data_IF_446818350918
#
_entry.id   IF_446818350918
#
_cell.length_a   1.000
_cell.length_b   1.000
_cell.length_c   1.000
_cell.angle_alpha   90.00
_cell.angle_beta   90.00
_cell.angle_gamma   90.00
#
_symmetry.space_group_name_H-M   'P 1'
#
loop_
_entity.id
_entity.type
_entity.pdbx_description
1 polymer ?
#
# COMPACT_ATOMS: atom_id res chain seq x y z
N UNK A 1 1.59 -4.09 1.98
CA UNK A 1 2.76 -4.30 2.59
C UNK A 1 3.17 -5.39 1.84
N UNK A 2 4.35 -5.28 1.11
CA UNK A 2 4.89 -6.19 0.53
C UNK A 2 5.91 -6.84 0.87
N UNK A 3 6.77 -6.27 2.21
CA UNK A 3 8.10 -6.43 3.05
C UNK A 3 8.84 -6.18 2.00
N UNK A 4 9.11 -5.74 0.75
CA UNK A 4 10.50 -5.98 -0.07
C UNK A 4 10.82 -4.77 -0.64
N UNK A 5 11.32 -3.98 -0.80
CA UNK A 5 11.31 -2.80 -2.18
C UNK A 5 11.49 -3.16 -3.51
N UNK A 6 10.56 -3.00 -4.27
CA UNK A 6 10.68 -2.98 -5.97
C UNK A 6 11.89 -2.47 -6.39
N UNK A 7 12.65 -1.36 -6.45
CA UNK A 7 13.77 -0.39 -6.89
C UNK A 7 14.48 -0.18 -5.52
N UNK A 8 16.21 -0.12 -6.16
CA UNK A 8 17.05 0.31 -5.20
C UNK A 8 16.79 1.66 -4.55
N UNK A 9 16.38 2.63 -5.23
CA UNK A 9 15.42 3.85 -4.65
C UNK A 9 14.54 3.61 -3.67
N UNK A 10 14.21 2.43 -3.31
CA UNK A 10 12.96 2.29 -2.38
C UNK A 10 14.04 2.06 -0.89
N UNK A 11 15.24 1.73 -0.58
CA UNK A 11 16.03 1.51 0.44
C UNK A 11 17.04 2.95 0.68
N UNK A 12 17.08 2.74 1.96
CA UNK A 12 18.14 3.88 2.89
C UNK A 12 19.13 3.32 3.50
N UNK A 13 20.61 2.23 3.12
CA UNK A 13 20.96 2.76 1.87
C UNK A 13 20.78 2.07 0.89
N UNK A 14 21.01 2.83 -0.75
CA UNK A 14 20.33 2.24 -1.52
C UNK A 14 21.23 0.99 -1.74
N UNK A 15 20.32 -0.49 -2.36
CA UNK A 15 21.30 -1.57 -1.96
C UNK A 15 20.60 -1.98 -3.47
N UNK A 16 21.58 -2.99 -4.59
CA UNK A 16 20.64 -3.74 -5.49
C UNK A 16 19.45 -4.87 -4.82
N UNK A 17 18.60 -5.10 -5.47
CA UNK A 17 17.74 -5.90 -5.29
C UNK A 17 17.93 -7.37 -5.50
N UNK A 18 17.68 -7.96 -4.77
CA UNK A 18 17.83 -9.18 -4.69
C UNK A 18 17.08 -9.92 -5.92
N UNK A 19 17.44 -11.46 -6.38
CA UNK A 19 16.99 -12.14 -7.50
C UNK A 19 15.36 -12.17 -7.32
N UNK A 20 14.60 -12.32 -6.35
CA UNK A 20 13.35 -12.66 -6.06
C UNK A 20 12.68 -11.13 -6.48
N UNK A 21 12.93 -10.11 -6.08
CA UNK A 21 12.32 -9.04 -6.37
C UNK A 21 12.52 -8.71 -7.66
N UNK A 22 13.58 -9.30 -7.92
CA UNK A 22 13.88 -8.93 -9.98
C UNK A 22 12.67 -9.79 -10.93
N UNK A 23 12.49 -11.11 -10.47
CA UNK A 23 11.52 -11.55 -11.12
C UNK A 23 10.10 -11.54 -10.86
N UNK A 24 9.73 -10.64 -9.46
CA UNK A 24 8.33 -10.45 -9.62
C UNK A 24 8.42 -8.54 -10.31
N UNK A 25 9.42 -8.48 -10.49
CA UNK A 25 9.00 -6.94 -11.40
C UNK A 25 8.92 -7.63 -12.56
N UNK A 26 9.65 -8.88 -13.01
CA UNK A 26 9.29 -9.40 -14.65
C UNK A 26 8.15 -9.62 -14.68
N UNK A 27 7.45 -10.36 -13.74
CA UNK A 27 5.87 -10.69 -13.57
C UNK A 27 5.53 -9.58 -13.75
N UNK A 28 5.50 -8.54 -12.84
CA UNK A 28 4.63 -7.47 -12.52
C UNK A 28 4.53 -6.46 -14.51
N UNK A 29 5.63 -6.06 -14.91
CA UNK A 29 5.47 -6.56 -16.19
C UNK A 29 5.15 -6.77 -17.21
N UNK A 30 5.46 -8.26 -17.06
CA UNK A 30 4.45 -8.86 -18.08
C UNK A 30 2.86 -9.10 -17.77
N UNK A 31 2.98 -8.41 -16.85
CA UNK A 31 0.96 -8.29 -16.50
C UNK A 31 0.93 -6.80 -16.82
N UNK A 32 1.65 -6.01 -17.48
CA UNK A 32 1.38 -4.47 -17.43
C UNK A 32 1.05 -3.70 -16.24
N UNK A 33 1.54 -4.10 -14.85
CA UNK A 33 1.15 -3.76 -13.40
C UNK A 33 2.53 -2.70 -13.54
N UNK A 34 2.22 -1.44 -13.19
CA UNK A 34 3.57 -0.64 -12.74
C UNK A 34 3.26 0.24 -11.06
N UNK A 35 3.89 0.12 -10.54
CA UNK A 35 3.80 1.02 -8.88
C UNK A 35 3.54 2.34 -9.17
N UNK A 36 2.65 2.84 -8.90
CA UNK A 36 1.85 3.83 -9.25
C UNK A 36 2.96 5.11 -8.49
N UNK A 37 3.47 4.71 -6.87
CA UNK A 37 3.75 6.04 -6.78
C UNK A 37 5.29 6.39 -7.45
N UNK A 38 5.43 5.60 -8.08
CA UNK A 38 7.05 5.37 -8.60
C UNK A 38 6.66 6.15 -10.12
N UNK A 39 5.42 5.78 -10.69
CA UNK A 39 5.12 6.52 -12.00
C UNK A 39 4.80 7.74 -11.53
N UNK A 40 4.35 8.64 -10.54
CA UNK A 40 4.17 9.96 -10.01
C UNK A 40 5.75 10.38 -9.77
N UNK A 41 5.85 9.96 -8.75
CA UNK A 41 7.82 10.09 -8.05
C UNK A 41 8.70 9.48 -8.16
N UNK A 42 9.18 9.42 -9.04
CA UNK A 42 10.14 8.37 -10.28
C UNK A 42 11.49 8.73 -9.39
N UNK A 43 11.85 10.03 -9.22
CA UNK A 43 13.39 10.33 -8.18
C UNK A 43 12.71 10.59 -7.15
N UNK A 44 11.85 10.31 -5.95
CA UNK A 44 11.58 10.80 -4.79
C UNK A 44 12.17 9.74 -3.86
N UNK A 45 12.60 10.35 -2.48
CA UNK A 45 13.43 9.65 -2.02
C UNK A 45 12.08 9.47 -0.33
N UNK A 46 11.12 8.93 -0.42
CA UNK A 46 10.70 9.01 0.70
C UNK A 46 10.16 7.20 0.88
N UNK A 47 10.12 6.90 2.60
CA UNK A 47 10.13 5.86 2.56
C UNK A 47 8.59 5.49 3.56
N UNK A 48 8.06 4.34 3.52
CA UNK A 48 6.72 3.65 4.05
C UNK A 48 7.31 3.12 5.53
N UNK A 49 8.32 2.90 6.00
CA UNK A 49 9.36 2.26 7.26
C UNK A 49 10.62 2.44 7.50
N UNK A 50 10.37 2.41 8.76
CA UNK A 50 11.91 2.64 9.22
C UNK A 50 12.09 1.47 10.42
N UNK A 51 13.48 0.82 10.02
CA UNK A 51 14.33 -0.62 10.88
C UNK A 51 15.12 0.03 11.61
N UNK A 52 14.36 0.28 13.20
CA UNK A 52 15.30 0.70 13.82
C UNK A 52 16.61 -0.14 14.19
N UNK A 53 16.45 -1.33 14.13
CA UNK A 53 17.25 -2.84 14.32
C UNK A 53 18.49 -2.21 13.15
N UNK A 54 18.25 -2.21 11.89
CA UNK A 54 19.23 -1.78 11.11
C UNK A 54 19.64 0.07 10.91
N UNK A 55 18.97 0.25 11.45
CA UNK A 55 19.04 1.83 11.00
C UNK A 55 18.52 2.54 9.76
N UNK A 56 17.91 1.94 9.14
CA UNK A 56 17.35 1.78 7.64
C UNK A 56 16.18 2.10 7.08
N UNK A 57 15.64 2.98 6.41
CA UNK A 57 14.63 3.34 5.56
C UNK A 57 14.13 2.82 4.74
N UNK A 58 13.29 1.82 4.47
CA UNK A 58 12.48 1.75 3.18
C UNK A 58 11.03 1.56 2.99
N UNK A 59 11.05 1.63 1.45
CA UNK A 59 9.62 1.70 1.10
C UNK A 59 9.03 0.04 0.74
N UNK A 60 8.27 -0.52 1.44
CA UNK A 60 7.90 -1.64 1.23
C UNK A 60 6.32 -1.58 1.12
N UNK A 61 5.87 -0.60 1.02
CA UNK A 61 4.17 -0.48 0.97
C UNK A 61 4.17 -0.04 -0.60
N UNK A 62 3.52 -1.22 -1.55
CA UNK A 62 3.28 -0.26 -2.88
C UNK A 62 1.62 -0.71 -3.11
N UNK A 63 1.57 0.02 -4.53
CA UNK A 63 0.36 0.67 -4.60
C UNK A 63 0.14 -0.20 -5.98
N UNK A 64 -0.01 -0.92 -6.10
CA UNK A 64 0.21 -1.62 -8.44
C UNK A 64 -1.20 -0.74 -8.55
N UNK A 65 -0.58 -0.82 -9.62
CA UNK A 65 -2.13 -0.43 -11.06
C UNK A 65 -1.67 -0.95 -12.69
N UNK A 66 -2.45 -1.07 -13.15
CA UNK A 66 -2.77 -1.14 -14.60
C UNK A 66 -2.35 0.07 -15.32
N UNK A 67 -1.10 -0.26 -16.38
CA UNK A 67 -0.44 0.93 -16.62
C UNK A 67 -1.82 1.96 -17.74
N UNK A 68 -2.57 1.27 -18.48
CA UNK A 68 -3.52 1.52 -19.37
C UNK A 68 -4.49 2.21 -18.75
N UNK A 69 -4.67 2.61 -16.74
CA UNK A 69 -5.10 2.71 -16.05
C UNK A 69 -4.43 4.20 -15.02
N UNK A 70 -3.74 4.50 -16.21
CA UNK A 70 -3.09 5.93 -15.28
C UNK A 70 -3.44 7.01 -15.33
N UNK A 71 -4.53 7.06 -16.55
CA UNK A 71 -5.29 8.55 -16.31
C UNK A 71 -6.47 8.45 -15.38
N UNK A 72 -6.82 7.67 -14.53
CA UNK A 72 -7.64 7.05 -13.68
C UNK A 72 -6.71 7.51 -12.13
N UNK A 73 -5.70 7.79 -11.94
CA UNK A 73 -4.79 8.11 -11.12
C UNK A 73 -4.57 9.55 -10.51
N UNK A 74 -4.87 10.04 -9.82
CA UNK A 74 -4.81 11.59 -10.02
C UNK A 74 -4.02 12.13 -8.94
N UNK A 75 -3.44 11.47 -8.22
CA UNK A 75 -2.14 12.01 -6.64
C UNK A 75 -2.28 10.38 -6.01
N UNK A 76 -1.22 10.23 -5.71
CA UNK A 76 -0.57 9.95 -4.46
C UNK A 76 0.76 10.10 -3.91
N UNK A 77 0.39 9.64 -2.53
CA UNK A 77 1.76 10.33 -1.40
C UNK A 77 1.49 9.69 -0.19
N UNK A 78 2.71 9.48 0.57
CA UNK A 78 2.68 8.92 1.74
C UNK A 78 2.24 9.72 2.92
N UNK A 79 1.35 9.44 3.75
CA UNK A 79 1.18 10.06 4.95
C UNK A 79 1.47 9.38 6.39
N UNK A 80 2.69 10.45 7.15
CA UNK A 80 3.18 9.97 8.11
C UNK A 80 2.54 9.15 9.13
N UNK A 81 2.71 8.38 9.97
CA UNK A 81 1.79 8.00 10.97
C UNK A 81 2.45 7.61 11.81
N UNK A 82 2.37 8.63 13.38
CA UNK A 82 4.21 8.45 14.57
C UNK A 82 3.45 7.21 15.61
N UNK A 83 2.18 6.68 15.37
CA UNK A 83 1.55 5.43 15.98
C UNK A 83 1.91 4.30 15.39
N UNK A 84 2.26 4.17 14.38
CA UNK A 84 2.62 2.97 13.61
C UNK A 84 4.05 2.80 13.09
N UNK A 85 4.69 1.32 13.28
CA UNK A 85 6.29 1.38 12.32
C UNK A 85 6.05 1.54 10.68
N UNK A 86 4.55 1.32 9.96
CA UNK A 86 4.28 1.74 8.70
C UNK A 86 3.90 3.32 8.57
N UNK A 87 3.89 4.03 7.29
CA UNK A 87 3.03 5.17 7.14
C UNK A 87 2.25 4.23 5.69
N UNK A 88 1.36 5.08 6.04
CA UNK A 88 0.37 4.61 5.15
C UNK A 88 0.53 5.54 3.48
N UNK A 89 -0.04 4.38 2.30
CA UNK A 89 -0.30 5.21 1.06
C UNK A 89 -1.51 5.51 0.61
N UNK A 90 -1.46 7.08 0.45
CA UNK A 90 -2.59 7.47 0.06
C UNK A 90 -2.99 8.01 -1.63
N UNK A 91 -3.64 6.67 -2.45
CA UNK A 91 -4.31 7.10 -3.51
C UNK A 91 -5.27 7.53 -4.00
N UNK A 92 -5.25 9.06 -4.64
CA UNK A 92 -6.54 9.44 -5.17
C UNK A 92 -6.98 9.04 -6.28
N UNK A 93 -7.97 9.07 -6.56
CA UNK A 93 -8.60 8.34 -8.08
C UNK A 93 -9.48 9.56 -8.82
N UNK A 94 -9.09 9.48 -10.11
CA UNK A 94 -10.04 9.84 -10.52
C UNK A 94 -11.37 9.67 -11.35
N UNK A 95 -12.65 10.44 -11.15
CA UNK A 95 -14.02 9.35 -11.12
C UNK A 95 -14.69 10.50 -12.30
N UNK A 96 -14.48 9.73 -13.70
CA UNK A 96 -15.33 9.77 -14.45
C UNK A 96 -16.81 9.54 -14.64
N UNK A 97 -17.47 8.43 -13.74
CA UNK A 97 -18.22 7.60 -13.72
C UNK A 97 -19.73 8.03 -12.72
N UNK A 98 -20.31 8.35 -12.36
CA UNK A 98 -21.53 8.18 -11.32
C UNK A 98 -21.58 6.69 -11.21
N UNK A 99 -21.09 5.95 -10.11
CA UNK A 99 -21.61 5.17 -9.87
C UNK A 99 -22.86 5.48 -9.41
N UNK A 100 -24.17 4.96 -9.79
CA UNK A 100 -25.23 5.00 -9.08
C UNK A 100 -24.98 4.21 -7.75
N UNK A 101 -25.34 4.83 -6.79
CA UNK A 101 -25.25 4.23 -5.13
C UNK A 101 -25.47 2.82 -5.39
N UNK A 102 -24.27 2.36 -5.50
CA UNK A 102 -23.74 1.04 -4.95
C UNK A 102 -23.86 0.94 -3.45
N UNK A 103 -25.22 0.11 -2.72
CA UNK A 103 -25.17 -0.13 -1.48
C UNK A 103 -24.87 -1.35 -0.82
N UNK A 104 -23.29 -1.90 -1.62
CA UNK A 104 -22.39 -2.59 -1.05
C UNK A 104 -21.25 -1.60 -0.02
N UNK A 105 -21.85 -0.91 0.87
CA UNK A 105 -20.86 -0.74 2.29
C UNK A 105 -21.35 -2.05 3.35
N UNK A 106 -20.08 -2.81 3.35
CA UNK A 106 -19.81 -3.46 4.91
C UNK A 106 -20.16 -2.90 5.95
N UNK A 107 -21.67 -3.73 6.30
CA UNK A 107 -22.29 -3.08 7.73
C UNK A 107 -22.41 -4.14 8.48
N UNK A 108 -21.34 -3.73 9.66
CA UNK A 108 -21.35 -5.16 10.58
C UNK A 108 -23.06 -5.59 10.86
N UNK A 109 -23.58 -6.76 11.19
CA UNK A 109 -24.89 -6.70 11.66
C UNK A 109 -24.76 -6.40 12.80
N UNK A 110 -25.23 -5.86 13.72
CA UNK A 110 -25.51 -5.42 15.10
C UNK A 110 -25.94 -6.55 15.91
N UNK A 111 -26.71 -7.34 15.40
CA UNK A 111 -26.94 -9.18 16.00
C UNK A 111 -26.11 -9.26 16.73
N UNK A 112 -24.56 -9.68 15.82
CA UNK A 112 -23.47 -10.32 16.06
C UNK A 112 -23.08 -9.79 17.23
N UNK A 113 -22.89 -7.95 17.70
CA UNK A 113 -22.47 -7.40 18.70
C UNK A 113 -23.78 -7.45 19.94
N UNK A 114 -24.48 -8.48 20.09
CA UNK A 114 -25.13 -8.87 20.73
C UNK A 114 -24.82 -10.67 21.60
N UNK A 115 -23.80 -11.12 21.15
CA UNK A 115 -23.57 -12.26 21.16
C UNK A 115 -22.30 -11.70 22.27
N UNK A 116 -22.41 -12.27 23.37
CA UNK A 116 -21.27 -11.80 24.67
C UNK A 116 -20.07 -12.59 24.36
N UNK A 117 -20.12 -14.18 23.64
CA UNK A 117 -19.04 -14.64 23.36
C UNK A 117 -18.40 -13.77 22.32
N UNK A 118 -18.80 -13.21 21.36
CA UNK A 118 -18.48 -12.33 20.12
C UNK A 118 -17.69 -11.38 21.23
N UNK A 119 -18.51 -10.31 21.98
CA UNK A 119 -17.46 -9.56 22.88
C UNK A 119 -16.52 -9.58 23.59
N UNK A 120 -16.63 -10.93 23.77
CA UNK A 120 -15.29 -11.35 24.38
C UNK A 120 -14.29 -11.38 24.11
N UNK A 121 -14.59 -12.14 23.03
CA UNK A 121 -13.23 -12.14 22.00
C UNK A 121 -12.88 -11.05 21.39
N UNK A 122 -13.40 -9.97 20.73
CA UNK A 122 -13.30 -8.68 20.53
C UNK A 122 -12.41 -7.97 21.94
N UNK A 123 -12.51 -8.23 22.81
CA UNK A 123 -11.86 -7.58 23.91
C UNK A 123 -10.73 -8.36 24.37
N UNK A 124 -10.57 -9.43 23.93
CA UNK A 124 -9.13 -9.95 24.02
C UNK A 124 -7.90 -9.83 22.55
N UNK A 125 -8.84 -9.08 21.50
CA UNK A 125 -7.97 -9.15 20.30
C UNK A 125 -7.35 -7.24 20.68
N UNK A 126 -8.11 -6.85 21.34
CA UNK A 126 -7.72 -5.36 21.37
C UNK A 126 -7.54 -4.62 22.69
#
# INVERSE_FOLDING_TARGET
DFNTPLTAMDRSPKQKINKETRALNDTLDKMDFIDIFRAFHPEAIEYTFFSSAHGTFSRTDHILGHESGLNWYQKIGIILCIFLDHSALKLKLSHKRKFGRNTNTWRLKSILLKNECVNQEIKEEF
#
